data_IF_635591704093
#
_entry.id   IF_635591704093
#
_cell.length_a   1.000
_cell.length_b   1.000
_cell.length_c   1.000
_cell.angle_alpha   90.00
_cell.angle_beta   90.00
_cell.angle_gamma   90.00
#
_symmetry.space_group_name_H-M   'P 1'
#
loop_
_entity.id
_entity.type
_entity.pdbx_description
1 polymer ?
#
# COMPACT_ATOMS: atom_id res chain seq x y z
N UNK A 1 21.09 -40.57 17.48
CA UNK A 1 20.28 -40.80 15.93
C UNK A 1 19.32 -40.38 15.64
N UNK A 2 19.25 -38.66 15.74
CA UNK A 2 18.00 -37.74 16.17
C UNK A 2 17.12 -38.14 14.66
N UNK A 3 16.07 -38.30 15.06
CA UNK A 3 14.76 -38.46 13.64
C UNK A 3 14.44 -36.97 13.43
N UNK A 4 14.93 -37.25 11.86
CA UNK A 4 13.94 -36.01 11.26
C UNK A 4 12.51 -35.94 11.51
N UNK A 5 12.11 -35.18 11.71
CA UNK A 5 10.40 -34.96 11.58
C UNK A 5 10.09 -34.83 10.40
N UNK A 6 9.07 -35.27 9.50
CA UNK A 6 9.12 -34.86 8.48
C UNK A 6 8.36 -33.62 8.11
N UNK A 7 9.02 -32.77 7.28
CA UNK A 7 8.05 -31.53 7.16
C UNK A 7 6.80 -31.64 6.38
N UNK A 8 5.63 -30.76 7.09
CA UNK A 8 4.16 -30.63 6.07
C UNK A 8 4.23 -29.94 5.03
N UNK A 9 3.30 -30.00 4.50
CA UNK A 9 3.32 -29.42 2.96
C UNK A 9 3.43 -28.19 3.03
N UNK A 10 2.70 -27.16 4.36
CA UNK A 10 1.96 -25.81 4.96
C UNK A 10 3.31 -25.66 5.29
N UNK A 11 4.28 -26.23 6.05
CA UNK A 11 5.96 -25.61 5.99
C UNK A 11 6.45 -25.42 5.11
N UNK A 12 6.36 -26.34 4.00
CA UNK A 12 7.22 -26.14 2.80
C UNK A 12 6.56 -24.95 1.75
N UNK A 13 5.29 -24.64 1.85
CA UNK A 13 4.35 -23.74 1.10
C UNK A 13 5.38 -22.59 1.85
N UNK A 14 5.30 -22.16 3.01
CA UNK A 14 5.97 -21.03 3.95
C UNK A 14 6.64 -20.57 3.74
N UNK A 15 7.94 -21.59 3.73
CA UNK A 15 9.49 -21.80 3.43
C UNK A 15 9.38 -21.16 1.91
N UNK A 16 8.98 -21.59 0.65
CA UNK A 16 8.77 -21.71 -0.91
C UNK A 16 8.54 -19.66 -0.46
N UNK A 17 7.33 -19.38 -0.20
CA UNK A 17 7.13 -17.73 0.28
C UNK A 17 8.29 -16.91 0.74
N UNK A 18 8.42 -17.24 1.70
CA UNK A 18 9.37 -16.22 2.32
C UNK A 18 10.62 -16.50 1.22
N UNK A 19 11.56 -17.59 0.51
CA UNK A 19 12.62 -17.33 -0.22
C UNK A 19 12.27 -16.85 -1.13
N UNK A 20 11.10 -16.74 -2.00
CA UNK A 20 10.66 -15.63 -2.90
C UNK A 20 10.62 -13.94 -2.11
N UNK A 21 9.66 -13.96 -1.36
CA UNK A 21 10.37 -12.60 -0.67
C UNK A 21 11.54 -12.00 -0.21
N UNK A 22 12.34 -13.23 0.12
CA UNK A 22 13.72 -12.74 0.31
C UNK A 22 14.77 -12.06 -1.50
N UNK A 23 14.46 -13.30 -2.12
CA UNK A 23 15.14 -13.00 -3.43
C UNK A 23 14.62 -11.62 -4.18
N UNK A 24 12.92 -11.21 -3.85
CA UNK A 24 12.70 -10.04 -3.93
C UNK A 24 13.52 -9.18 -3.86
N UNK A 25 13.38 -9.20 -2.33
CA UNK A 25 14.06 -8.16 -1.66
C UNK A 25 15.81 -7.96 -1.87
N UNK A 26 16.25 -8.99 -2.11
CA UNK A 26 18.02 -9.20 -2.90
C UNK A 26 17.56 -8.46 -3.88
N UNK A 27 17.07 -8.98 -5.16
CA UNK A 27 17.19 -8.35 -6.39
C UNK A 27 16.91 -6.82 -6.57
N UNK A 28 15.78 -6.15 -5.72
CA UNK A 28 15.52 -5.19 -6.08
C UNK A 28 16.50 -4.34 -5.23
N UNK A 29 17.27 -4.37 -4.04
CA UNK A 29 18.17 -3.46 -3.73
C UNK A 29 19.64 -3.69 -4.33
N UNK A 30 19.67 -5.32 -5.12
CA UNK A 30 20.62 -4.57 -6.22
C UNK A 30 20.33 -4.06 -7.18
N UNK A 31 19.19 -3.67 -7.89
CA UNK A 31 19.16 -3.44 -8.87
C UNK A 31 18.97 -1.63 -8.42
N UNK A 32 18.08 -1.08 -7.62
CA UNK A 32 17.86 0.56 -7.07
C UNK A 32 18.97 0.57 -5.62
N UNK A 33 20.14 -0.01 -5.84
CA UNK A 33 21.78 0.28 -4.64
C UNK A 33 22.51 1.54 -5.45
N UNK A 34 22.57 2.05 -6.32
CA UNK A 34 22.97 3.25 -7.11
C UNK A 34 22.04 4.88 -6.39
N UNK A 35 20.76 4.66 -6.56
CA UNK A 35 20.01 5.45 -5.71
C UNK A 35 20.24 5.73 -4.21
N UNK A 36 21.23 4.56 -3.81
CA UNK A 36 20.16 4.67 -2.07
C UNK A 36 21.14 5.64 -1.53
N UNK A 37 22.46 6.38 -2.26
CA UNK A 37 23.30 7.51 -1.70
C UNK A 37 23.11 8.67 -2.77
N UNK A 38 21.72 8.84 -3.44
CA UNK A 38 21.48 10.19 -3.92
C UNK A 38 21.12 10.95 -3.25
N UNK A 39 21.41 12.26 -2.84
CA UNK A 39 20.93 13.33 -1.91
C UNK A 39 19.85 13.68 -2.54
N UNK A 40 19.43 14.56 -1.62
CA UNK A 40 17.37 14.90 -1.31
C UNK A 40 17.58 15.59 -2.82
N UNK A 41 16.53 15.26 -3.29
CA UNK A 41 16.51 16.37 -4.89
C UNK A 41 15.50 16.56 -5.24
N UNK A 42 14.82 18.19 -5.89
CA UNK A 42 14.04 18.40 -6.46
C UNK A 42 12.85 18.51 -5.19
N UNK A 43 11.56 17.89 -5.21
CA UNK A 43 10.33 17.69 -4.00
C UNK A 43 10.75 17.41 -2.88
N UNK A 44 11.72 16.57 -2.48
CA UNK A 44 12.34 15.99 -1.71
C UNK A 44 12.97 17.08 -0.51
N UNK A 45 13.39 18.46 -1.14
CA UNK A 45 13.74 19.41 -0.53
C UNK A 45 12.56 20.09 0.54
N UNK A 46 11.18 20.06 -0.10
CA UNK A 46 9.80 20.95 -0.02
C UNK A 46 9.45 19.91 1.36
N UNK A 47 9.22 18.29 0.62
CA UNK A 47 8.43 17.39 1.28
C UNK A 47 9.36 16.75 2.51
N UNK A 48 10.56 17.01 2.64
CA UNK A 48 11.62 16.03 3.68
C UNK A 48 12.51 17.04 3.91
N UNK A 49 13.15 17.40 3.41
CA UNK A 49 14.69 18.31 3.87
C UNK A 49 14.51 19.85 4.76
N UNK A 50 13.20 20.41 3.83
CA UNK A 50 12.92 21.83 4.33
C UNK A 50 11.71 21.97 5.35
N UNK A 51 11.04 21.05 5.66
CA UNK A 51 9.37 20.92 6.08
C UNK A 51 9.30 20.14 8.02
N UNK A 52 9.45 21.69 8.33
CA UNK A 52 9.71 21.14 10.07
C UNK A 52 8.08 20.38 10.37
N UNK A 53 7.05 20.39 9.69
CA UNK A 53 6.35 19.40 9.79
C UNK A 53 6.02 17.72 10.47
N UNK A 54 7.53 17.80 9.08
CA UNK A 54 7.77 16.31 9.26
C UNK A 54 8.94 16.04 10.09
N UNK A 55 10.01 17.03 10.15
CA UNK A 55 11.08 16.98 11.15
C UNK A 55 10.54 17.17 12.45
N UNK A 56 9.61 17.60 12.81
CA UNK A 56 9.61 17.63 14.54
C UNK A 56 7.94 16.88 14.42
N UNK A 57 8.41 15.68 15.29
CA UNK A 57 7.07 14.97 15.59
C UNK A 57 6.57 15.65 16.75
N UNK A 58 4.91 15.82 16.66
CA UNK A 58 4.19 16.33 17.57
C UNK A 58 2.66 16.20 17.26
N UNK A 59 1.91 16.14 18.00
CA UNK A 59 0.44 16.10 18.11
C UNK A 59 -0.40 17.56 17.23
N UNK A 60 0.53 18.52 16.94
CA UNK A 60 0.03 19.87 16.09
C UNK A 60 0.32 19.16 15.03
N UNK A 61 1.87 18.94 14.42
CA UNK A 61 2.19 18.62 13.43
C UNK A 61 1.49 17.57 12.83
N UNK A 62 1.23 16.63 13.21
CA UNK A 62 0.45 15.62 12.48
C UNK A 62 -1.06 16.10 12.27
N UNK A 63 -1.73 16.96 13.31
CA UNK A 63 -2.89 17.42 12.97
C UNK A 63 -3.15 18.57 11.51
N UNK A 64 -1.76 19.59 11.34
CA UNK A 64 -1.49 20.02 10.36
C UNK A 64 -1.40 19.48 8.88
N UNK A 65 -0.61 18.48 9.35
CA UNK A 65 -0.59 17.17 7.91
C UNK A 65 -1.93 16.75 7.58
N UNK A 66 -2.54 16.42 8.58
CA UNK A 66 -4.03 15.81 8.08
C UNK A 66 -4.87 17.26 8.13
N UNK A 67 -4.38 18.70 7.79
CA UNK A 67 -6.10 19.43 7.55
C UNK A 67 -5.67 20.16 6.18
N UNK A 68 -6.78 19.41 5.24
CA UNK A 68 -6.46 19.93 3.85
C UNK A 68 -6.39 21.84 3.67
N UNK A 69 -7.09 22.35 4.65
CA UNK A 69 -6.38 24.13 5.27
C UNK A 69 -5.40 24.22 5.69
N UNK A 70 -4.86 22.84 6.20
CA UNK A 70 -3.90 22.97 6.98
C UNK A 70 -2.53 24.15 5.93
N UNK A 71 -1.46 24.59 7.11
CA UNK A 71 -0.10 25.51 6.18
C UNK A 71 0.58 24.56 5.49
N UNK A 72 0.08 23.66 6.46
CA UNK A 72 1.12 22.33 5.25
C UNK A 72 1.00 22.49 3.92
N UNK A 73 -0.59 22.36 3.36
CA UNK A 73 -0.85 22.61 1.83
C UNK A 73 -0.11 23.60 0.96
N UNK A 74 -0.18 24.77 1.52
CA UNK A 74 0.76 25.75 0.92
C UNK A 74 2.04 25.87 1.13
N UNK A 75 2.32 24.71 2.16
CA UNK A 75 4.43 24.69 1.73
C UNK A 75 4.60 23.75 0.67
N UNK A 76 3.70 22.36 0.54
CA UNK A 76 4.25 21.27 -0.38
C UNK A 76 2.97 21.64 -2.15
N UNK A 77 2.40 22.60 -2.05
CA UNK A 77 1.51 22.67 -2.85
C UNK A 77 0.75 21.73 -3.29
N UNK A 78 0.72 20.67 -2.42
CA UNK A 78 -0.60 19.42 -2.46
C UNK A 78 -0.83 18.66 -0.78
N UNK A 79 -2.16 18.23 -1.22
CA UNK A 79 -3.12 17.49 -0.06
C UNK A 79 -2.50 16.33 -0.32
N UNK A 80 -1.70 16.03 0.56
CA UNK A 80 -1.38 14.47 0.43
C UNK A 80 -0.82 13.62 2.13
N UNK A 81 -2.20 13.80 2.65
CA UNK A 81 -1.51 13.54 4.46
C UNK A 81 -0.96 12.46 4.82
N UNK A 82 -1.39 11.14 3.81
CA UNK A 82 -0.35 9.62 4.10
C UNK A 82 1.00 9.67 3.70
N UNK A 83 0.93 10.66 2.58
CA UNK A 83 2.43 10.45 2.20
C UNK A 83 3.29 11.37 2.67
N UNK A 84 2.87 12.98 3.53
CA UNK A 84 3.33 13.34 4.19
C UNK A 84 3.71 12.62 6.30
N UNK A 85 2.55 12.26 6.26
CA UNK A 85 2.91 10.79 7.56
C UNK A 85 3.81 9.53 7.20
N UNK A 86 3.96 9.32 5.84
CA UNK A 86 5.17 8.26 5.90
C UNK A 86 6.47 9.11 5.80
N UNK A 87 6.43 10.39 5.48
CA UNK A 87 8.03 10.70 5.59
C UNK A 87 8.42 11.49 6.99
N UNK A 88 7.73 11.86 7.89
CA UNK A 88 7.16 12.09 9.08
C UNK A 88 7.53 10.48 10.11
N UNK A 89 7.36 9.63 9.94
CA UNK A 89 7.84 8.45 10.34
C UNK A 89 9.27 7.98 9.85
N UNK A 90 9.64 8.13 8.50
CA UNK A 90 10.88 7.61 7.90
C UNK A 90 11.52 8.83 8.36
N UNK A 91 11.39 10.20 8.56
CA UNK A 91 12.56 11.26 9.56
C UNK A 91 12.58 10.70 11.00
N UNK A 92 11.87 10.45 11.53
CA UNK A 92 11.66 9.93 13.30
C UNK A 92 12.77 8.57 13.03
N UNK A 93 12.73 8.14 11.64
CA UNK A 93 13.72 6.73 11.82
C UNK A 93 15.23 6.79 11.65
N UNK A 94 15.05 7.88 10.50
CA UNK A 94 16.45 7.47 9.86
C UNK A 94 17.19 9.52 9.97
N UNK A 95 16.46 10.54 9.95
CA UNK A 95 16.52 11.91 10.24
C UNK A 95 16.93 12.21 9.10
N UNK A 96 18.04 12.78 8.84
CA UNK A 96 18.44 13.45 7.53
C UNK A 96 19.40 12.08 6.59
N UNK A 97 19.37 11.06 7.04
CA UNK A 97 20.33 9.56 6.55
C UNK A 97 19.40 9.37 4.95
N UNK A 98 19.83 9.80 3.77
CA UNK A 98 19.11 9.33 2.46
C UNK A 98 19.06 8.14 2.62
N UNK A 99 20.14 7.51 3.08
CA UNK A 99 19.73 5.89 2.86
C UNK A 99 18.84 5.17 3.52
N UNK A 100 18.38 5.76 4.76
CA UNK A 100 16.99 5.40 5.48
C UNK A 100 15.81 5.58 4.49
N UNK A 101 15.56 6.82 3.39
CA UNK A 101 14.40 7.18 2.74
C UNK A 101 14.31 6.45 1.44
N UNK A 102 15.92 6.34 0.93
CA UNK A 102 15.57 5.31 -0.37
C UNK A 102 14.99 3.83 0.00
N UNK A 103 15.96 3.68 1.39
CA UNK A 103 15.05 1.81 1.77
C UNK A 103 13.99 1.93 2.04
N UNK A 104 13.54 2.65 2.29
CA UNK A 104 11.98 3.04 2.33
C UNK A 104 10.77 2.93 1.05
N UNK A 105 11.53 3.22 0.14
CA UNK A 105 10.84 3.04 -0.82
C UNK A 105 11.34 2.06 -1.56
N UNK A 106 12.40 1.38 -1.87
CA UNK A 106 12.79 0.33 -2.61
C UNK A 106 12.20 -0.95 -1.73
N UNK A 107 11.76 -0.88 -0.25
CA UNK A 107 10.87 -1.57 0.64
C UNK A 107 9.49 -1.90 -0.29
N UNK A 108 8.85 -0.40 0.23
CA UNK A 108 7.92 -0.44 -0.30
C UNK A 108 7.24 -0.89 -1.69
N UNK A 109 8.30 -0.66 -2.86
CA UNK A 109 7.89 -1.46 -3.91
C UNK A 109 8.38 -3.00 -4.12
N UNK A 110 9.03 -3.39 -2.85
CA UNK A 110 8.89 -4.91 -3.18
C UNK A 110 7.70 -5.64 -2.40
N UNK A 111 7.13 -5.00 -1.50
CA UNK A 111 5.58 -4.73 -1.17
C UNK A 111 5.00 -4.88 -1.72
N UNK A 112 4.49 -3.87 -3.29
CA UNK A 112 4.11 -3.94 -4.23
C UNK A 112 3.83 -4.97 -4.73
N UNK A 113 5.23 -5.23 -5.34
CA UNK A 113 5.55 -6.48 -6.54
C UNK A 113 4.95 -7.93 -5.81
N UNK A 114 5.31 -8.27 -4.66
CA UNK A 114 4.43 -9.26 -3.93
C UNK A 114 3.08 -9.11 -3.85
N UNK A 115 2.84 -8.30 -3.62
CA UNK A 115 0.73 -8.33 -3.55
C UNK A 115 0.56 -8.83 -5.27
N UNK A 116 1.57 -7.95 -5.98
CA UNK A 116 1.00 -7.82 -7.47
C UNK A 116 1.01 -9.55 -7.76
N UNK A 117 2.25 -10.08 -7.21
CA UNK A 117 2.31 -11.79 -7.42
C UNK A 117 1.26 -12.37 -6.87
N UNK A 118 0.35 -11.88 -5.71
CA UNK A 118 -0.40 -12.24 -4.86
C UNK A 118 -1.79 -12.44 -6.02
N UNK A 119 -1.50 -11.18 -6.51
CA UNK A 119 -3.12 -10.72 -7.16
C UNK A 119 -3.31 -11.49 -8.27
N UNK A 120 -2.05 -11.92 -9.18
CA UNK A 120 -2.20 -12.62 -10.24
C UNK A 120 -2.36 -14.12 -9.93
N UNK A 121 -1.78 -14.54 -9.05
CA UNK A 121 -2.53 -15.77 -8.81
C UNK A 121 -3.48 -16.05 -8.30
N UNK A 122 -4.26 -15.01 -7.45
CA UNK A 122 -5.89 -14.95 -7.25
C UNK A 122 -6.79 -15.10 -8.60
N UNK A 123 -6.00 -14.08 -9.42
CA UNK A 123 -6.74 -14.04 -10.90
C UNK A 123 -6.87 -15.24 -11.75
N UNK A 124 -5.68 -16.36 -11.34
CA UNK A 124 -6.24 -17.53 -12.23
C UNK A 124 -4.66 -17.84 -13.25
N UNK A 125 -3.76 -17.08 -12.50
CA UNK A 125 -2.25 -16.93 -13.35
C UNK A 125 -1.30 -18.02 -12.62
N UNK A 126 -1.06 -18.83 -13.63
CA UNK A 126 0.17 -20.14 -13.02
C UNK A 126 1.24 -19.19 -11.97
N UNK A 127 1.36 -20.02 -10.87
CA UNK A 127 2.28 -19.15 -9.91
C UNK A 127 3.65 -18.83 -10.20
N UNK A 128 4.24 -20.28 -11.11
CA UNK A 128 5.81 -19.65 -11.55
C UNK A 128 5.63 -18.25 -12.69
N UNK A 129 3.87 -18.36 -13.51
CA UNK A 129 4.27 -17.11 -14.32
C UNK A 129 3.77 -15.59 -13.80
N UNK A 130 3.36 -16.23 -12.61
CA UNK A 130 2.81 -14.27 -11.50
C UNK A 130 4.01 -14.33 -10.97
N UNK A 131 5.32 -15.18 -10.47
CA UNK A 131 6.57 -15.06 -9.85
C UNK A 131 6.95 -14.12 -10.77
N UNK A 132 7.46 -14.66 -12.49
CA UNK A 132 8.32 -14.33 -13.32
C UNK A 132 7.18 -13.04 -13.58
N UNK A 133 6.60 -12.38 -13.37
CA UNK A 133 5.73 -11.42 -13.98
C UNK A 133 6.14 -10.36 -13.38
N UNK A 134 5.68 -10.19 -11.68
CA UNK A 134 6.26 -9.84 -10.51
C UNK A 134 7.50 -9.50 -10.85
N UNK A 135 9.08 -10.26 -10.64
CA UNK A 135 10.05 -10.15 -10.45
C UNK A 135 10.39 -9.13 -12.10
N UNK A 136 9.89 -9.57 -13.75
CA UNK A 136 9.78 -8.04 -14.55
C UNK A 136 9.25 -7.14 -13.62
N UNK A 137 8.39 -6.57 -13.36
CA UNK A 137 7.94 -5.35 -12.63
C UNK A 137 8.83 -4.97 -11.86
N UNK A 138 9.55 -5.86 -10.68
CA UNK A 138 10.05 -5.23 -10.36
C UNK A 138 11.38 -4.59 -10.44
N UNK A 139 12.14 -4.96 -11.62
CA UNK A 139 13.11 -4.21 -12.28
C UNK A 139 13.07 -3.43 -13.54
N UNK A 140 11.81 -3.30 -13.72
CA UNK A 140 11.07 -2.57 -14.51
C UNK A 140 11.89 -1.32 -14.91
N UNK A 141 12.50 -0.93 -16.03
CA UNK A 141 13.08 0.72 -15.87
C UNK A 141 12.10 1.79 -15.46
N UNK A 142 11.07 1.44 -16.08
CA UNK A 142 10.10 2.69 -16.34
C UNK A 142 9.52 2.77 -14.50
N UNK A 143 9.63 2.26 -13.72
CA UNK A 143 9.53 2.04 -12.10
C UNK A 143 10.85 3.28 -11.48
N UNK A 144 11.71 2.98 -12.16
CA UNK A 144 13.29 3.85 -11.47
C UNK A 144 12.40 5.02 -11.62
N UNK A 145 11.97 6.05 -11.65
CA UNK A 145 11.26 7.14 -11.17
C UNK A 145 10.70 7.20 -9.85
N UNK A 146 9.53 6.06 -9.98
CA UNK A 146 8.63 5.92 -8.98
C UNK A 146 9.86 5.30 -7.20
N UNK A 147 10.78 4.72 -7.57
CA UNK A 147 11.17 3.49 -6.52
C UNK A 147 12.70 4.54 -6.12
N UNK A 148 13.09 5.18 -7.04
CA UNK A 148 14.63 6.07 -6.86
C UNK A 148 14.67 7.55 -6.13
N UNK A 149 13.10 8.17 -6.15
CA UNK A 149 12.92 9.30 -6.25
C UNK A 149 12.35 9.30 -4.89
N UNK A 150 12.85 9.79 -3.71
CA UNK A 150 12.47 9.86 -2.15
C UNK A 150 10.81 10.04 -2.29
N UNK A 151 10.33 11.40 -3.06
CA UNK A 151 9.33 11.74 -3.00
C UNK A 151 8.29 11.31 -3.16
N UNK A 152 8.33 9.89 -3.89
CA UNK A 152 8.21 9.05 -4.68
C UNK A 152 7.09 7.77 -4.07
N UNK A 153 7.66 8.02 -2.55
CA UNK A 153 6.92 6.98 -1.69
C UNK A 153 5.28 7.34 -1.68
N UNK A 154 4.77 8.30 -2.37
CA UNK A 154 3.31 8.47 -2.30
C UNK A 154 2.92 7.40 -3.70
N UNK A 155 3.71 6.81 -4.77
CA UNK A 155 3.17 6.25 -5.85
C UNK A 155 3.51 4.43 -5.32
N UNK A 156 4.61 4.52 -4.53
CA UNK A 156 4.38 2.87 -4.61
C UNK A 156 4.02 2.43 -3.06
N UNK A 157 3.29 3.08 -2.39
CA UNK A 157 2.16 3.20 -1.26
C UNK A 157 1.19 3.36 -1.95
N UNK A 158 0.78 3.79 -2.78
CA UNK A 158 -0.35 3.83 -3.13
C UNK A 158 -0.42 2.20 -4.04
N UNK A 159 0.13 1.96 -4.65
CA UNK A 159 -0.27 1.08 -5.77
C UNK A 159 0.08 0.29 -4.65
N UNK A 160 1.05 0.23 -3.27
CA UNK A 160 0.86 -1.52 -2.64
C UNK A 160 -0.89 -1.61 -1.95
N UNK A 161 -0.99 -0.15 -1.66
CA UNK A 161 -2.34 -0.29 -0.71
C UNK A 161 -3.80 -0.06 -1.77
N UNK A 162 -3.72 -0.28 -3.22
CA UNK A 162 -4.91 -0.27 -4.09
C UNK A 162 -4.55 -2.13 -4.26
N UNK A 163 -3.45 -2.66 -4.51
CA UNK A 163 -3.22 -4.27 -4.68
C UNK A 163 -3.93 -5.02 -3.41
N UNK A 164 -3.32 -4.48 -2.02
CA UNK A 164 -4.25 -4.91 -1.11
C UNK A 164 -5.33 -4.72 -1.11
N UNK A 165 -6.01 -3.53 -1.05
CA UNK A 165 -7.38 -3.87 -1.55
C UNK A 165 -7.86 -4.57 -2.19
N UNK A 166 -7.49 -4.70 -3.68
CA UNK A 166 -7.98 -5.65 -4.50
C UNK A 166 -8.22 -7.16 -3.97
N UNK A 167 -7.10 -7.28 -3.18
CA UNK A 167 -6.57 -8.85 -2.45
C UNK A 167 -7.88 -9.14 -1.68
N UNK A 168 -7.93 -8.22 -0.45
CA UNK A 168 -9.19 -8.12 0.25
C UNK A 168 -10.69 -8.20 -0.48
N UNK A 169 -11.30 -7.29 -1.21
CA UNK A 169 -11.93 -7.76 -2.01
C UNK A 169 -12.62 -9.26 -2.84
N UNK A 170 -11.18 -9.93 -3.69
CA UNK A 170 -11.74 -10.94 -3.97
C UNK A 170 -11.73 -12.26 -3.00
N UNK A 171 -10.69 -11.92 -1.55
CA UNK A 171 -11.26 -13.03 -0.63
C UNK A 171 -12.13 -12.55 0.00
N UNK A 172 -13.66 -11.38 0.19
CA UNK A 172 -14.71 -11.41 0.48
C UNK A 172 -16.02 -11.77 -0.39
N UNK A 173 -14.91 -12.35 -1.72
CA UNK A 173 -16.74 -12.99 -2.66
C UNK A 173 -16.10 -14.36 -2.68
N UNK A 174 -15.39 -14.55 -1.44
CA UNK A 174 -15.04 -16.31 -1.90
C UNK A 174 -15.81 -16.70 -0.31
N UNK A 175 -16.27 -15.65 0.67
CA UNK A 175 -16.94 -16.11 1.54
C UNK A 175 -18.35 -16.46 1.29
N UNK A 176 -18.84 -17.40 1.67
CA UNK A 176 -20.44 -17.62 1.79
C UNK A 176 -20.83 -16.33 2.60
N UNK A 177 -22.04 -16.01 1.45
CA UNK A 177 -22.80 -15.10 1.83
C UNK A 177 -24.02 -15.77 3.25
N UNK A 178 -24.49 -14.77 3.94
CA UNK A 178 -24.53 -15.40 5.12
C UNK A 178 -26.86 -15.62 4.22
N UNK A 179 -27.51 -16.71 4.49
CA UNK A 179 -28.80 -17.02 4.02
C UNK A 179 -29.42 -15.60 4.53
N UNK A 180 -30.10 -15.09 3.46
CA UNK A 180 -30.98 -14.15 3.91
C UNK A 180 -32.37 -14.62 4.35
N UNK A 181 -32.04 -14.64 5.61
CA UNK A 181 -33.13 -15.21 6.44
C UNK A 181 -34.23 -14.34 7.36
N UNK A 182 -34.32 -12.68 6.49
CA UNK A 182 -35.16 -11.64 6.77
C UNK A 182 -36.46 -12.39 6.08
N UNK A 183 -37.56 -12.59 6.66
CA UNK A 183 -38.70 -12.79 5.96
C UNK A 183 -39.10 -11.44 5.18
N UNK A 184 -39.36 -12.06 4.13
CA UNK A 184 -40.30 -10.62 3.28
C UNK A 184 -41.18 -9.64 4.13
N UNK A 185 -41.28 -7.92 5.01
CA UNK A 185 -42.49 -8.19 6.08
C UNK A 185 -43.76 -8.76 5.14
N UNK A 186 -44.44 -9.30 5.57
CA UNK A 186 -45.77 -10.20 5.48
C UNK A 186 -46.45 -8.52 4.86
N UNK A 187 -46.71 -8.32 3.40
CA UNK A 187 -47.43 -7.69 3.28
C UNK A 187 -48.83 -7.48 3.56
N UNK A 188 -48.79 -6.61 4.93
CA UNK A 188 -50.11 -6.03 5.65
C UNK A 188 -50.96 -5.43 4.11
N UNK A 189 -52.03 -5.47 4.24
CA UNK A 189 -52.52 -4.84 3.26
C UNK A 189 -52.55 -3.59 3.39
N UNK A 190 -52.30 -2.76 2.39
CA UNK A 190 -52.57 -0.99 2.43
C UNK A 190 -54.18 -0.90 2.88
N UNK A 191 -54.44 -0.06 3.77
CA UNK A 191 -55.43 0.59 4.34
C UNK A 191 -55.95 1.44 3.29
N UNK A 192 -57.24 1.07 2.73
CA UNK A 192 -57.81 1.75 1.87
C UNK A 192 -58.13 2.83 1.54
N UNK A 193 -57.72 4.07 2.58
CA UNK A 193 -58.63 5.32 3.03
C UNK A 193 -57.27 6.30 3.24
N UNK A 194 -56.03 6.62 1.98
CA UNK A 194 -55.33 7.79 2.09
C UNK A 194 -55.68 8.44 0.61
N UNK A 195 -56.55 9.35 0.77
CA UNK A 195 -56.85 10.54 -0.54
C UNK A 195 -55.59 11.55 -0.28
N UNK A 196 -55.75 11.24 -1.92
CA UNK A 196 -54.66 12.39 -2.58
C UNK A 196 -55.19 13.62 -2.20
N UNK A 197 -54.46 14.49 -1.22
CA UNK A 197 -54.48 15.56 -1.47
C UNK A 197 -53.12 15.76 -0.92
N UNK A 198 -52.19 16.99 -1.87
CA UNK A 198 -51.17 17.66 -1.17
C UNK A 198 -49.71 16.81 -1.46
N UNK A 199 -49.38 16.76 -3.04
CA UNK A 199 -47.88 17.63 -2.67
C UNK A 199 -47.25 17.82 -4.75
N UNK A 200 -48.16 19.26 -4.61
CA UNK A 200 -47.57 19.79 -6.07
C UNK A 200 -46.86 21.04 -4.95
N UNK A 201 -45.32 21.31 -4.99
CA UNK A 201 -44.43 22.26 -4.79
C UNK A 201 -43.02 21.56 -5.11
#
# INVERSE_FOLDING_TARGET
MAKRTPTTRADRRAGAGAAVALAFAALAFAVYAPALHAPFFSDDLHYVQANAYVQTPSLANARAIWSPVGPVVGIVENYAPVHLSLHALAWQAFGADVVGHHALNVAMHVVASLLLVQWLRRSGVATRAAVALGAVFLVHPANVEAVAWISQVKTTSALALALAALLAHLSCLVLPLPPISTPLPSTTPFPSHLSLHALAL
#
